data_IF_006376095915
#
_entry.id   IF_006376095915
#
_cell.length_a   1.000
_cell.length_b   1.000
_cell.length_c   1.000
_cell.angle_alpha   90.00
_cell.angle_beta   90.00
_cell.angle_gamma   90.00
#
_symmetry.space_group_name_H-M   'P 1'
#
loop_
_entity.id
_entity.type
_entity.pdbx_description
1 polymer ?
#
# COMPACT_ATOMS: atom_id res chain seq x y z
N UNK A 1 3.03 0.12 -24.39
CA UNK A 1 2.72 0.72 -23.01
C UNK A 1 2.58 -0.04 -22.35
N UNK A 2 2.61 -0.81 -21.21
CA UNK A 2 1.79 -1.56 -20.28
C UNK A 2 1.02 0.10 -19.90
N UNK A 3 -0.20 -0.41 -19.29
CA UNK A 3 -0.94 0.27 -18.25
C UNK A 3 -1.17 -0.29 -16.89
N UNK A 4 -0.34 0.39 -16.48
CA UNK A 4 -0.35 0.15 -14.92
C UNK A 4 -1.18 1.05 -13.73
N UNK A 5 -2.38 0.81 -13.38
CA UNK A 5 -3.83 1.46 -13.17
C UNK A 5 -3.92 0.82 -11.53
N UNK A 6 -3.47 1.61 -10.57
CA UNK A 6 -4.24 1.78 -9.09
C UNK A 6 -5.45 2.67 -9.58
N UNK A 7 -6.48 2.04 -9.32
CA UNK A 7 -7.84 2.91 -9.06
C UNK A 7 -7.98 2.45 -7.76
N UNK A 8 -7.79 3.83 -7.05
CA UNK A 8 -9.03 3.91 -5.77
C UNK A 8 -9.85 4.80 -5.62
N UNK A 9 -11.25 3.89 -5.40
CA UNK A 9 -12.09 4.69 -5.12
C UNK A 9 -13.24 4.31 -3.95
N UNK A 10 -13.66 5.22 -3.11
CA UNK A 10 -14.65 5.22 -2.02
C UNK A 10 -15.66 4.58 -3.05
N UNK A 11 -15.71 3.33 -3.57
CA UNK A 11 -17.41 2.73 -3.81
C UNK A 11 -17.75 2.33 -2.53
N UNK A 12 -19.09 3.47 -2.41
CA UNK A 12 -19.71 3.58 -1.14
C UNK A 12 -20.76 2.00 -1.23
N UNK A 13 -20.41 1.29 -0.27
CA UNK A 13 -21.87 1.24 0.37
C UNK A 13 -21.98 2.67 1.80
N UNK A 14 -20.88 3.11 2.21
CA UNK A 14 -21.23 3.97 3.59
C UNK A 14 -21.06 5.78 3.31
N UNK A 15 -20.73 6.06 1.83
CA UNK A 15 -20.88 7.21 1.70
C UNK A 15 -19.63 8.13 1.73
N UNK A 16 -19.72 9.81 1.62
CA UNK A 16 -18.15 10.14 1.25
C UNK A 16 -17.33 10.06 2.45
N UNK A 17 -16.31 10.08 2.95
CA UNK A 17 -15.44 10.35 3.73
C UNK A 17 -15.66 11.03 5.21
N UNK A 18 -16.08 12.53 4.39
CA UNK A 18 -16.93 13.18 5.52
C UNK A 18 -18.02 12.44 6.43
N UNK A 19 -18.73 11.60 5.85
CA UNK A 19 -20.09 10.52 6.63
C UNK A 19 -18.92 9.61 7.43
N UNK A 20 -18.70 9.34 7.32
CA UNK A 20 -17.84 7.68 8.15
C UNK A 20 -17.19 8.71 8.81
N UNK A 21 -16.51 9.84 8.78
CA UNK A 21 -15.27 10.16 9.65
C UNK A 21 -16.71 10.96 11.07
N UNK A 22 -18.25 11.46 10.80
CA UNK A 22 -19.43 12.31 11.52
C UNK A 22 -19.70 10.85 11.95
N UNK A 23 -20.29 9.73 11.75
CA UNK A 23 -20.21 8.81 12.29
C UNK A 23 -19.54 8.09 13.22
N UNK A 24 -18.17 8.27 13.06
CA UNK A 24 -17.30 7.35 14.07
C UNK A 24 -17.03 8.24 14.98
N UNK A 25 -17.25 9.40 14.80
CA UNK A 25 -17.07 10.60 16.04
C UNK A 25 -17.79 10.54 16.92
N UNK A 26 -19.18 10.44 16.68
CA UNK A 26 -20.61 10.34 17.21
C UNK A 26 -20.69 9.36 18.03
N UNK A 27 -20.69 7.99 17.46
CA UNK A 27 -20.12 6.37 18.07
C UNK A 27 -19.13 6.70 19.28
N UNK A 28 -17.78 7.42 18.59
CA UNK A 28 -17.04 6.92 19.78
C UNK A 28 -17.16 7.85 20.64
N UNK A 29 -17.55 9.39 20.82
CA UNK A 29 -18.08 9.87 21.74
C UNK A 29 -18.79 9.53 22.97
N UNK A 30 -19.70 8.43 21.90
CA UNK A 30 -20.94 8.16 22.33
C UNK A 30 -20.69 6.91 23.68
N UNK A 31 -19.30 5.92 23.54
CA UNK A 31 -18.99 4.97 24.27
C UNK A 31 -17.86 5.34 24.45
N UNK A 32 -17.30 6.66 24.56
CA UNK A 32 -15.54 6.94 25.47
C UNK A 32 -14.59 6.11 24.37
N UNK A 33 -14.64 6.17 23.15
CA UNK A 33 -13.16 5.43 22.15
C UNK A 33 -12.24 6.44 22.71
N UNK A 34 -10.96 5.81 22.98
CA UNK A 34 -9.97 6.59 22.11
C UNK A 34 -10.01 7.03 20.98
N UNK A 35 -9.53 8.24 20.92
CA UNK A 35 -9.20 9.14 19.30
C UNK A 35 -9.00 8.51 18.91
N UNK A 36 -7.82 7.33 19.06
CA UNK A 36 -6.93 6.46 17.76
C UNK A 36 -7.97 5.59 17.16
N UNK A 37 -8.29 4.96 18.00
CA UNK A 37 -9.87 4.02 17.34
C UNK A 37 -11.45 4.72 17.15
N UNK A 38 -10.75 6.16 17.21
CA UNK A 38 -11.97 6.73 16.35
C UNK A 38 -11.73 6.97 15.07
N UNK A 39 -10.22 7.44 14.97
CA UNK A 39 -9.78 7.43 13.50
C UNK A 39 -9.47 5.81 12.42
N UNK A 40 -9.20 5.17 13.59
CA UNK A 40 -9.03 3.54 12.77
C UNK A 40 -11.00 3.67 12.15
N UNK A 41 -11.98 3.32 12.68
CA UNK A 41 -12.96 3.09 12.78
C UNK A 41 -13.25 4.30 11.33
N UNK A 42 -12.74 5.49 11.57
CA UNK A 42 -13.05 6.10 10.25
C UNK A 42 -12.41 6.08 8.91
N UNK A 43 -11.77 5.30 9.04
CA UNK A 43 -10.59 4.97 7.63
C UNK A 43 -10.41 3.42 7.87
N UNK A 44 -11.42 2.52 8.30
CA UNK A 44 -11.70 1.18 8.11
C UNK A 44 -12.30 0.60 6.83
N UNK A 45 -12.82 1.12 5.91
CA UNK A 45 -13.75 0.40 4.89
C UNK A 45 -13.34 1.12 3.61
N UNK A 46 -11.82 0.98 2.68
CA UNK A 46 -11.98 1.43 1.57
C UNK A 46 -11.66 0.78 0.69
N UNK A 47 -12.56 0.56 -0.59
CA UNK A 47 -12.28 -0.30 -1.91
C UNK A 47 -10.94 0.16 -2.48
N UNK A 48 -10.07 -0.72 -2.56
CA UNK A 48 -9.50 -0.66 -3.79
C UNK A 48 -9.12 -1.35 -4.51
N UNK A 49 -8.37 -0.91 -6.02
CA UNK A 49 -8.60 -2.27 -7.04
C UNK A 49 -7.31 -1.55 -7.86
N UNK A 50 -6.36 -2.93 -8.22
CA UNK A 50 -5.37 -2.87 -8.82
C UNK A 50 -5.12 -3.06 -10.18
N UNK A 51 -5.18 -3.02 -11.60
CA UNK A 51 -4.99 -3.55 -12.67
C UNK A 51 -4.02 -2.80 -13.34
N UNK A 52 -3.30 -4.39 -14.25
CA UNK A 52 -2.50 -4.50 -14.99
C UNK A 52 -2.82 -4.61 -16.53
N UNK A 53 -2.79 -3.74 -17.46
CA UNK A 53 -3.14 -4.03 -19.08
C UNK A 53 -4.70 -4.75 -18.92
N UNK A 54 -5.78 -3.53 -17.95
CA UNK A 54 -7.11 -4.27 -18.11
C UNK A 54 -7.17 -5.25 -17.09
N UNK A 55 -6.44 -6.33 -16.97
CA UNK A 55 -6.80 -7.19 -16.12
C UNK A 55 -6.35 -6.54 -14.50
N UNK A 56 -7.39 -7.70 -13.30
CA UNK A 56 -7.88 -7.23 -12.12
C UNK A 56 -6.19 -8.27 -11.56
N UNK A 57 -5.80 -7.37 -10.88
CA UNK A 57 -4.58 -7.94 -9.69
C UNK A 57 -4.66 -7.61 -8.42
N UNK A 58 -5.77 -6.88 -7.43
CA UNK A 58 -6.10 -6.79 -6.79
C UNK A 58 -7.32 -6.11 -6.36
N UNK A 59 -7.99 -6.10 -5.42
CA UNK A 59 -9.75 -5.87 -5.34
C UNK A 59 -9.98 -6.55 -4.18
N UNK A 60 -10.10 -5.40 -3.06
CA UNK A 60 -10.03 -5.56 -1.36
C UNK A 60 -10.88 -4.05 -0.99
N UNK A 61 -11.69 -4.43 0.23
CA UNK A 61 -11.96 -3.25 1.14
C UNK A 61 -10.51 -3.35 2.34
N UNK A 62 -10.14 -2.54 2.43
CA UNK A 62 -8.91 -2.49 2.97
C UNK A 62 -8.65 -1.57 4.35
N UNK A 63 -8.26 -1.16 4.93
CA UNK A 63 -7.60 -0.16 6.10
C UNK A 63 -6.84 0.89 5.53
N UNK A 64 -7.75 1.46 5.49
CA UNK A 64 -7.12 3.14 4.39
C UNK A 64 -5.78 3.41 4.64
N UNK A 65 -5.65 3.49 6.31
CA UNK A 65 -4.19 3.86 6.91
C UNK A 65 -2.77 2.70 6.49
N UNK A 66 -3.29 1.37 6.37
CA UNK A 66 -2.38 0.46 6.13
C UNK A 66 -1.96 0.18 4.94
N UNK A 67 -3.30 0.62 3.95
CA UNK A 67 -2.48 0.65 2.62
C UNK A 67 -1.97 1.84 2.20
N UNK A 68 -1.99 3.19 2.51
CA UNK A 68 -1.33 3.93 2.02
C UNK A 68 0.31 3.91 2.39
N UNK A 69 0.74 3.95 3.76
CA UNK A 69 1.74 3.31 4.20
C UNK A 69 2.22 2.28 3.46
N UNK A 70 1.83 1.24 3.27
CA UNK A 70 1.70 -0.12 2.23
C UNK A 70 2.22 0.45 1.08
N UNK A 71 1.15 1.31 0.42
CA UNK A 71 1.23 1.74 -1.25
C UNK A 71 3.58 2.91 -1.11
N UNK A 72 2.95 3.33 -0.14
CA UNK A 72 4.69 4.19 0.16
C UNK A 72 6.02 3.13 0.17
N UNK A 73 5.60 2.23 1.05
CA UNK A 73 6.60 1.10 1.28
C UNK A 73 7.09 0.59 0.02
N UNK A 74 6.10 0.53 -0.87
CA UNK A 74 6.61 -0.17 -2.19
C UNK A 74 6.97 0.86 -2.82
N UNK A 75 6.37 2.26 -3.42
CA UNK A 75 6.79 3.17 -3.88
C UNK A 75 8.50 3.48 -3.54
N UNK A 76 8.49 3.48 -2.17
CA UNK A 76 10.50 3.81 -1.73
C UNK A 76 11.06 2.27 -2.36
N UNK A 77 10.73 0.76 -2.22
CA UNK A 77 11.28 -0.31 -2.79
C UNK A 77 11.34 -0.13 -4.32
N UNK A 78 10.59 0.37 -4.97
CA UNK A 78 10.67 0.18 -6.33
C UNK A 78 11.42 1.52 -6.74
N UNK A 79 11.46 2.71 -6.09
CA UNK A 79 12.63 3.25 -6.67
C UNK A 79 13.71 3.33 -6.24
N UNK A 80 14.07 2.86 -4.75
CA UNK A 80 15.63 2.61 -4.54
C UNK A 80 16.18 1.32 -4.21
N UNK A 81 15.45 0.36 -4.75
CA UNK A 81 15.90 -0.99 -4.21
C UNK A 81 16.10 -1.22 -2.72
N UNK A 82 16.10 -0.11 -1.71
CA UNK A 82 15.66 -0.39 0.05
C UNK A 82 14.44 -0.37 0.17
N UNK A 83 14.71 -1.56 1.48
CA UNK A 83 13.69 -1.86 2.42
C UNK A 83 13.29 -0.11 3.23
N UNK A 84 12.49 0.69 3.33
CA UNK A 84 12.87 1.33 4.32
C UNK A 84 12.08 1.09 5.85
N UNK A 85 13.51 1.27 6.78
CA UNK A 85 13.17 1.15 8.16
C UNK A 85 12.12 1.85 8.75
N UNK A 86 11.84 3.21 8.16
CA UNK A 86 11.05 4.59 8.89
C UNK A 86 9.56 4.57 8.31
N UNK A 87 8.90 3.73 7.42
CA UNK A 87 7.99 3.57 7.40
C UNK A 87 7.01 2.27 7.56
N UNK A 88 5.87 2.82 8.28
CA UNK A 88 5.32 1.58 8.97
C UNK A 88 4.68 0.57 8.10
N UNK A 89 4.88 -0.78 8.63
CA UNK A 89 4.77 -1.88 7.94
C UNK A 89 3.85 -2.84 8.30
N UNK A 90 2.43 -3.51 7.55
CA UNK A 90 1.91 -4.20 8.14
C UNK A 90 1.85 -5.45 7.32
N UNK A 91 2.80 -5.73 6.41
CA UNK A 91 3.52 -6.65 5.09
C UNK A 91 4.82 -7.14 5.94
N UNK A 92 5.59 -7.79 5.67
CA UNK A 92 6.84 -8.42 5.62
C UNK A 92 7.99 -8.18 4.47
N UNK A 93 8.98 -7.90 4.74
CA UNK A 93 10.24 -7.84 3.96
C UNK A 93 11.14 -8.73 4.44
N UNK A 94 11.79 -9.05 3.09
CA UNK A 94 13.06 -10.31 3.25
C UNK A 94 13.94 -9.90 2.75
N UNK A 95 15.04 -10.53 2.82
CA UNK A 95 16.34 -10.16 1.88
C UNK A 95 16.83 -11.35 1.53
N UNK A 96 16.28 -12.40 1.53
CA UNK A 96 16.28 -13.57 0.46
C UNK A 96 15.05 -14.44 0.91
N UNK A 97 14.92 -15.37 -0.21
CA UNK A 97 13.83 -16.83 0.27
C UNK A 97 14.34 -17.52 1.63
N UNK A 98 15.26 -17.83 2.12
CA UNK A 98 15.61 -18.32 2.94
C UNK A 98 15.43 -18.22 4.21
N UNK A 99 14.90 -16.79 4.75
CA UNK A 99 14.54 -16.27 5.95
C UNK A 99 13.32 -16.65 5.62
N UNK A 100 12.28 -16.85 4.59
CA UNK A 100 10.79 -17.38 5.02
C UNK A 100 10.33 -18.38 6.00
N UNK A 101 9.42 -18.19 6.58
CA UNK A 101 9.23 -18.93 7.70
C UNK A 101 8.76 -20.49 7.60
N UNK A 102 8.90 -21.49 7.42
CA UNK A 102 8.48 -22.53 7.09
C UNK A 102 7.07 -22.94 6.68
N UNK A 103 6.21 -22.35 7.72
CA UNK A 103 4.81 -22.33 7.66
C UNK A 103 4.57 -21.53 6.53
N UNK A 104 5.54 -20.64 5.25
CA UNK A 104 5.01 -20.39 4.11
C UNK A 104 5.01 -21.26 3.30
N UNK A 105 5.72 -22.55 3.01
CA UNK A 105 6.08 -23.43 2.29
C UNK A 105 5.29 -23.42 1.12
N UNK A 106 3.81 -23.48 1.30
CA UNK A 106 2.42 -23.50 0.40
C UNK A 106 2.67 -22.27 -0.12
N UNK A 107 2.90 -21.28 -0.23
CA UNK A 107 2.60 -20.14 -0.37
C UNK A 107 4.29 -20.03 -1.49
N UNK A 108 5.43 -20.21 -0.84
CA UNK A 108 6.68 -20.44 -1.49
C UNK A 108 6.47 -21.13 -3.12
N UNK A 109 5.40 -23.02 -3.15
CA UNK A 109 5.81 -23.55 -3.66
C UNK A 109 4.31 -22.56 -5.23
N UNK A 110 3.83 -21.84 -4.76
CA UNK A 110 2.67 -20.94 -5.51
C UNK A 110 3.64 -19.81 -5.97
N UNK A 111 4.51 -19.50 -5.11
CA UNK A 111 4.98 -18.32 -6.28
C UNK A 111 6.16 -18.78 -7.23
N UNK A 112 6.68 -19.80 -6.64
CA UNK A 112 7.79 -20.61 -7.60
C UNK A 112 6.73 -21.52 -8.69
N UNK A 113 5.86 -21.68 -8.97
CA UNK A 113 4.67 -22.02 -10.14
C UNK A 113 4.27 -20.69 -10.93
N UNK A 114 4.43 -19.10 -10.24
CA UNK A 114 3.92 -18.16 -10.94
C UNK A 114 5.37 -17.74 -11.49
N UNK A 115 6.30 -17.86 -10.70
CA UNK A 115 7.31 -16.90 -11.65
C UNK A 115 8.50 -18.03 -12.24
N UNK A 116 8.55 -19.12 -12.33
CA UNK A 116 8.83 -20.23 -13.19
C UNK A 116 10.22 -20.01 -12.99
N UNK A 117 11.36 -19.84 -14.18
CA UNK A 117 12.83 -19.85 -14.00
C UNK A 117 13.07 -18.53 -13.25
N UNK A 118 12.36 -17.16 -12.99
CA UNK A 118 12.94 -16.07 -12.91
C UNK A 118 12.59 -16.40 -10.97
N UNK A 119 12.09 -17.13 -10.81
CA UNK A 119 12.15 -17.74 -9.00
C UNK A 119 13.29 -17.41 -8.15
N UNK A 120 14.18 -18.19 -8.63
CA UNK A 120 15.59 -18.12 -7.68
C UNK A 120 16.26 -16.67 -7.93
N UNK A 121 16.04 -16.08 -9.11
CA UNK A 121 16.95 -14.70 -9.44
C UNK A 121 15.93 -13.86 -8.29
N UNK A 122 15.11 -13.77 -8.62
CA UNK A 122 14.01 -12.46 -7.74
C UNK A 122 13.98 -12.76 -6.42
N UNK A 123 14.38 -13.99 -6.07
CA UNK A 123 14.11 -14.28 -4.65
C UNK A 123 15.50 -14.66 -3.72
N UNK A 124 16.66 -13.96 -4.97
CA UNK A 124 17.84 -13.57 -4.67
C UNK A 124 18.56 -12.66 -3.37
N UNK A 125 17.52 -11.59 -4.11
CA UNK A 125 17.81 -10.19 -3.36
C UNK A 125 16.17 -9.93 -2.46
N UNK A 126 16.76 -9.01 -1.83
CA UNK A 126 15.28 -7.71 -1.13
C UNK A 126 13.87 -8.05 -1.68
N UNK A 127 12.50 -8.36 -0.89
CA UNK A 127 11.69 -8.65 -1.73
C UNK A 127 10.36 -7.94 -0.86
N UNK A 128 9.59 -7.43 -0.85
CA UNK A 128 8.40 -7.22 -0.42
C UNK A 128 7.34 -8.28 -0.14
N UNK A 129 6.57 -8.41 0.86
CA UNK A 129 5.37 -9.32 0.89
C UNK A 129 4.36 -8.47 1.73
N UNK A 130 2.92 -7.99 1.21
CA UNK A 130 2.05 -7.69 2.08
C UNK A 130 0.51 -8.06 1.70
N UNK A 131 -0.19 -7.11 2.64
CA UNK A 131 -1.77 -7.30 2.06
C UNK A 131 -2.41 -6.23 1.78
N UNK A 132 -1.42 -5.25 1.66
CA UNK A 132 -2.04 -3.63 1.27
C UNK A 132 -2.94 -3.07 2.03
N UNK A 133 -3.16 -3.33 3.52
CA UNK A 133 -4.06 -3.26 4.11
C UNK A 133 -5.37 -3.44 3.96
N UNK A 134 -5.39 -4.91 3.69
CA UNK A 134 -6.82 -5.79 3.14
C UNK A 134 -7.11 -6.46 4.29
N UNK A 135 -8.39 -6.45 4.89
CA UNK A 135 -9.26 -7.27 5.79
C UNK A 135 -8.89 -8.80 5.65
N UNK A 136 -8.97 -9.50 4.26
CA UNK A 136 -8.35 -10.57 3.93
C UNK A 136 -6.94 -11.08 3.94
N UNK A 137 -6.64 -11.86 4.84
CA UNK A 137 -5.80 -12.01 5.09
C UNK A 137 -5.20 -13.06 3.88
N UNK A 138 -5.86 -13.45 3.14
CA UNK A 138 -5.06 -14.25 1.74
C UNK A 138 -5.26 -13.45 0.61
N UNK A 139 -5.30 -12.10 0.64
CA UNK A 139 -4.90 -11.41 -0.71
C UNK A 139 -3.64 -10.82 -0.70
N UNK A 140 -2.29 -12.09 -0.31
CA UNK A 140 -1.16 -11.52 -0.64
C UNK A 140 -0.75 -10.75 -1.94
N UNK A 141 -0.06 -10.00 -1.65
CA UNK A 141 1.03 -9.51 -2.89
C UNK A 141 2.27 -9.40 -2.76
N UNK A 142 3.23 -9.71 -3.33
CA UNK A 142 4.48 -9.88 -3.48
C UNK A 142 5.21 -8.61 -4.21
N UNK A 143 6.34 -7.73 -4.11
CA UNK A 143 6.95 -7.18 -5.16
C UNK A 143 8.56 -7.17 -4.90
N UNK A 144 8.75 -7.62 -6.05
CA UNK A 144 10.37 -7.87 -6.45
C UNK A 144 10.84 -7.30 -7.79
N UNK A 145 12.20 -6.33 -7.21
CA UNK A 145 12.62 -5.80 -8.04
C UNK A 145 13.44 -6.66 -9.16
N UNK A 146 13.55 -6.47 -9.81
CA UNK A 146 15.20 -6.72 -10.89
C UNK A 146 15.49 -5.84 -12.09
N UNK A 147 16.04 -4.81 -12.04
CA UNK A 147 16.96 -4.05 -13.17
C UNK A 147 15.84 -2.84 -13.24
N UNK A 148 15.30 -2.08 -14.53
CA UNK A 148 14.30 -1.22 -14.33
C UNK A 148 12.60 -1.82 -14.19
N UNK A 149 12.20 -2.80 -13.43
CA UNK A 149 11.03 -3.51 -13.49
C UNK A 149 11.10 -3.77 -12.41
N UNK A 150 9.48 -3.86 -11.64
CA UNK A 150 8.99 -4.88 -10.38
C UNK A 150 8.27 -5.80 -11.12
N UNK A 151 8.43 -6.64 -10.20
CA UNK A 151 7.61 -7.73 -10.23
C UNK A 151 6.10 -7.51 -9.45
N UNK A 152 4.55 -7.33 -9.79
CA UNK A 152 4.02 -7.72 -8.94
C UNK A 152 3.42 -8.69 -8.78
N UNK A 153 3.32 -9.17 -8.10
CA UNK A 153 2.35 -10.89 -7.82
C UNK A 153 1.67 -11.48 -7.10
N UNK A 154 0.58 -11.38 -7.49
CA UNK A 154 -0.83 -11.25 -6.55
C UNK A 154 -0.83 -12.88 -6.62
N UNK A 155 -1.26 -13.64 -5.43
CA UNK A 155 -0.98 -15.26 -5.06
C UNK A 155 -2.60 -15.38 -5.40
N UNK A 156 -3.15 -14.75 -4.66
CA UNK A 156 -4.82 -15.32 -4.87
C UNK A 156 -5.37 -14.96 -6.21
N UNK A 157 -4.72 -13.98 -7.23
CA UNK A 157 -5.25 -14.31 -8.37
C UNK A 157 -4.40 -14.93 -9.06
N UNK A 158 -3.44 -15.71 -8.82
CA UNK A 158 -2.53 -16.46 -9.66
C UNK A 158 -1.93 -15.42 -10.96
N UNK A 159 -1.05 -14.09 -10.64
CA UNK A 159 -0.62 -13.21 -11.81
C UNK A 159 0.04 -12.46 -10.81
N UNK A 160 1.20 -12.65 -12.32
CA UNK A 160 2.32 -11.96 -12.35
C UNK A 160 2.23 -10.91 -13.50
N UNK A 161 2.69 -9.97 -12.61
CA UNK A 161 2.86 -8.63 -13.68
C UNK A 161 4.25 -7.78 -14.05
N UNK A 162 5.15 -7.79 -14.75
CA UNK A 162 6.15 -7.44 -14.82
C UNK A 162 6.03 -5.78 -14.86
N UNK A 163 6.00 -4.12 -14.36
CA UNK A 163 5.42 -3.11 -14.38
C UNK A 163 6.90 -2.27 -14.28
N UNK A 164 7.38 -1.61 -15.74
CA UNK A 164 8.16 -0.66 -15.15
C UNK A 164 8.38 0.35 -14.08
N UNK A 165 9.24 0.29 -13.86
CA UNK A 165 9.18 1.11 -11.92
C UNK A 165 9.14 2.21 -12.44
N UNK A 166 9.18 3.24 -13.63
CA UNK A 166 8.55 4.40 -13.64
C UNK A 166 7.29 4.92 -13.76
N UNK A 167 7.11 3.54 -14.09
CA UNK A 167 5.32 3.29 -14.14
C UNK A 167 4.62 3.32 -13.21
N UNK A 168 4.73 2.31 -12.34
CA UNK A 168 4.81 1.82 -11.00
C UNK A 168 4.48 3.45 -9.95
N UNK A 169 5.73 3.61 -10.26
CA UNK A 169 5.98 4.93 -8.82
C UNK A 169 5.28 6.02 -9.07
N UNK A 170 5.21 6.51 -10.97
CA UNK A 170 4.58 7.65 -11.02
C UNK A 170 2.46 7.45 -11.34
N UNK A 171 2.10 6.05 -11.30
CA UNK A 171 0.69 5.68 -10.95
C UNK A 171 0.46 5.54 -9.26
N UNK A 172 1.36 5.01 -8.49
CA UNK A 172 1.72 4.89 -7.02
C UNK A 172 1.57 6.15 -6.54
N UNK A 173 2.25 7.13 -6.93
CA UNK A 173 2.43 8.62 -6.30
C UNK A 173 0.79 9.57 -6.87
N UNK A 174 0.42 9.20 -7.48
CA UNK A 174 -0.57 10.16 -8.15
C UNK A 174 -1.76 9.58 -7.37
N UNK A 175 -1.95 8.34 -6.86
CA UNK A 175 -2.79 7.76 -5.87
C UNK A 175 -2.47 8.43 -4.68
N UNK A 176 -1.49 8.25 -3.79
CA UNK A 176 -0.81 8.55 -2.78
C UNK A 176 -1.38 10.33 -2.37
N UNK A 177 -1.01 11.23 -3.30
CA UNK A 177 -1.57 12.49 -3.36
C UNK A 177 -2.82 12.88 -3.47
N UNK A 178 -3.82 11.99 -4.49
CA UNK A 178 -5.00 11.94 -4.19
C UNK A 178 -5.43 11.78 -2.89
N UNK A 179 -5.03 10.76 -2.82
CA UNK A 179 -5.73 10.29 -1.41
C UNK A 179 -5.41 11.74 0.07
N UNK A 180 -3.81 11.78 -0.03
CA UNK A 180 -4.18 12.45 0.59
C UNK A 180 -4.15 13.83 0.88
N UNK A 181 -4.84 14.57 -0.12
CA UNK A 181 -5.77 16.10 -0.32
C UNK A 181 -6.90 15.18 -0.14
N UNK A 182 -7.86 14.13 -0.01
CA UNK A 182 -8.78 13.34 -0.01
C UNK A 182 -8.72 13.77 2.04
N UNK A 183 -8.04 13.20 2.02
CA UNK A 183 -7.64 13.04 4.29
C UNK A 183 -7.98 14.61 4.94
N UNK A 184 -6.86 15.05 3.93
CA UNK A 184 -6.75 16.71 4.69
C UNK A 184 -7.80 17.59 4.44
N UNK A 185 -8.61 17.53 3.60
CA UNK A 185 -9.71 18.04 3.22
C UNK A 185 -10.85 18.13 4.52
N UNK A 186 -10.66 16.30 5.27
CA UNK A 186 -11.76 16.04 6.09
C UNK A 186 -11.24 16.68 7.84
N UNK A 187 -9.82 17.20 7.78
CA UNK A 187 -9.42 17.50 8.97
C UNK A 187 -10.09 18.43 10.10
N UNK A 188 -10.47 19.36 9.04
CA UNK A 188 -11.25 20.54 10.08
C UNK A 188 -12.40 19.54 11.03
N UNK A 189 -13.09 18.21 10.60
CA UNK A 189 -14.74 17.75 11.34
C UNK A 189 -13.84 17.13 12.77
N UNK A 190 -12.40 16.63 12.26
CA UNK A 190 -11.73 15.58 13.82
C UNK A 190 -11.13 16.91 14.64
N UNK A 191 -10.51 17.88 14.22
CA UNK A 191 -9.91 19.07 15.05
C UNK A 191 -11.05 19.49 15.56
N UNK A 192 -12.19 20.33 14.96
CA UNK A 192 -13.48 21.02 15.46
C UNK A 192 -14.51 19.97 16.69
N UNK A 193 -13.77 18.48 16.57
CA UNK A 193 -14.17 17.40 18.18
C UNK A 193 -13.14 17.27 19.09
N UNK A 194 -11.86 18.28 18.50
CA UNK A 194 -11.11 17.92 19.73
C UNK A 194 -9.84 16.93 19.49
N UNK A 195 -9.73 15.90 18.35
CA UNK A 195 -9.22 15.10 17.95
C UNK A 195 -7.93 15.63 17.16
N UNK A 196 -7.04 15.76 17.92
CA UNK A 196 -5.84 16.24 16.89
C UNK A 196 -4.88 15.33 16.56
N UNK A 197 -4.56 14.15 16.77
CA UNK A 197 -4.33 12.97 16.10
C UNK A 197 -4.32 12.18 14.88
N UNK A 198 -5.90 13.16 14.19
CA UNK A 198 -5.87 12.62 12.57
C UNK A 198 -4.63 14.09 11.91
N UNK A 199 -4.42 14.65 12.20
CA UNK A 199 -3.26 15.97 11.76
C UNK A 199 -2.30 15.79 11.75
N UNK A 200 -1.93 14.66 12.81
CA UNK A 200 -0.61 14.75 12.75
C UNK A 200 -0.37 13.44 11.79
N UNK A 201 -1.08 12.09 11.59
CA UNK A 201 -0.97 11.52 10.70
C UNK A 201 -1.13 12.19 9.11
N UNK A 202 -1.83 12.96 9.08
CA UNK A 202 -1.80 13.74 7.35
C UNK A 202 -0.83 14.42 6.80
N UNK A 203 0.00 14.98 8.36
CA UNK A 203 1.44 15.60 7.96
C UNK A 203 2.32 14.85 7.84
N UNK A 204 2.22 13.20 8.96
CA UNK A 204 3.44 12.36 8.54
C UNK A 204 3.34 11.59 6.90
N UNK A 205 2.21 11.40 6.59
CA UNK A 205 2.15 11.49 4.65
C UNK A 205 2.74 12.29 3.91
N UNK A 206 2.02 13.30 4.42
CA UNK A 206 3.03 14.71 2.97
C UNK A 206 4.14 14.70 3.56
N UNK A 207 4.98 14.61 5.04
CA UNK A 207 6.48 14.22 5.18
C UNK A 207 6.71 13.22 4.37
N UNK A 208 6.28 11.96 4.45
CA UNK A 208 6.77 11.17 3.26
C UNK A 208 6.44 11.20 1.90
N UNK A 209 5.37 11.77 1.76
CA UNK A 209 5.47 12.16 0.03
C UNK A 209 6.16 13.33 -0.56
N UNK A 210 7.12 13.88 0.79
CA UNK A 210 7.60 15.19 0.26
C UNK A 210 9.25 14.56 -0.04
N UNK A 211 9.43 13.38 0.82
CA UNK A 211 11.10 12.68 0.88
C UNK A 211 11.14 12.23 -0.49
N UNK A 212 10.17 10.72 -0.68
CA UNK A 212 9.88 10.42 -1.46
C UNK A 212 10.58 11.54 -3.32
N UNK A 213 9.67 12.72 -2.99
CA UNK A 213 9.67 13.56 -4.32
C UNK A 213 11.00 14.12 -4.83
N UNK A 214 11.55 14.45 -3.49
CA UNK A 214 13.15 14.63 -3.08
C UNK A 214 14.33 13.57 -3.12
N UNK A 215 13.54 12.55 -3.31
CA UNK A 215 15.00 11.77 -3.46
C UNK A 215 15.31 12.03 -5.22
N UNK A 216 16.68 12.25 -5.12
CA UNK A 216 16.88 12.51 -6.31
C UNK A 216 16.85 11.39 -7.62
N UNK A 217 16.28 11.67 -8.59
CA UNK A 217 16.37 10.55 -9.99
C UNK A 217 17.51 10.44 -10.15
N UNK A 218 18.74 10.34 -9.01
CA UNK A 218 20.07 9.52 -9.28
C UNK A 218 20.53 8.29 -9.04
N UNK A 219 19.77 7.78 -8.82
CA UNK A 219 19.44 6.06 -8.45
C UNK A 219 18.74 5.40 -9.46
N UNK A 220 18.14 5.92 -10.71
CA UNK A 220 17.53 5.13 -11.78
C UNK A 220 18.76 4.92 -12.94
N UNK A 221 19.58 5.17 -13.23
CA UNK A 221 20.38 5.48 -14.19
C UNK A 221 22.02 4.72 -13.57
N UNK A 222 21.98 4.03 -12.79
CA UNK A 222 23.36 3.65 -11.82
C UNK A 222 23.33 2.22 -11.73
N UNK A 223 23.94 0.98 -12.30
CA UNK A 223 23.50 -0.36 -12.45
C UNK A 223 23.42 -0.77 -13.47
#
# INVERSE_FOLDING_TARGET
MVDFKITFKLEEPFGPLERMIKEAITEGKNYGYPEESIIEIALSEYDVSIYCQGEELFNATVHFNEFLYELFRFVFYAATGEIPEDVKSYGWSFNSIDELPNWLDKEVRVLRGLLGDEFDELTSSSFLRSFLGSYDPRLIVYGFRKGSHLYFVSVDYRKVRKVPISEFVKSAMNVIEDAISELGSCTHIFDGNGIGEYRKIINDYKRLLNFLKKKPEGSLNAG
#
